data_IF_405573581963
#
_entry.id   IF_405573581963
#
_cell.length_a   1.000
_cell.length_b   1.000
_cell.length_c   1.000
_cell.angle_alpha   90.00
_cell.angle_beta   90.00
_cell.angle_gamma   90.00
#
_symmetry.space_group_name_H-M   'P 1'
#
loop_
_entity.id
_entity.type
_entity.pdbx_description
1 polymer ?
#
# COMPACT_ATOMS: atom_id res chain seq x y z
N UNK A 1 11.03 25.88 11.54
CA UNK A 1 10.02 24.79 10.64
C UNK A 1 9.54 25.63 9.26
N UNK A 2 9.64 25.60 8.22
CA UNK A 2 9.13 25.94 7.00
C UNK A 2 7.60 26.04 7.08
N UNK A 3 7.05 27.00 6.79
CA UNK A 3 5.28 27.72 6.48
C UNK A 3 5.43 27.38 5.42
N UNK A 4 4.37 26.84 4.75
CA UNK A 4 4.08 26.25 3.24
C UNK A 4 2.49 27.06 3.26
N UNK A 5 2.50 27.79 1.90
CA UNK A 5 0.95 28.09 1.58
C UNK A 5 0.70 27.35 0.04
N UNK A 6 -0.22 26.84 -0.35
CA UNK A 6 -0.99 26.35 -1.46
C UNK A 6 -2.03 27.25 -1.78
N UNK A 7 -2.53 27.26 -2.73
CA UNK A 7 -3.76 27.59 -3.11
C UNK A 7 -4.28 26.51 -4.30
N UNK A 8 -4.76 25.46 -3.89
CA UNK A 8 -6.03 24.46 -5.34
C UNK A 8 -6.61 24.87 -5.81
N UNK A 9 -6.70 24.39 -6.74
CA UNK A 9 -7.76 24.47 -8.24
C UNK A 9 -9.25 24.04 -7.42
N UNK A 10 -8.86 22.96 -7.28
CA UNK A 10 -10.11 21.84 -6.71
C UNK A 10 -9.16 20.92 -5.61
N UNK A 11 -9.95 20.29 -4.64
CA UNK A 11 -9.74 19.66 -3.53
C UNK A 11 -10.51 18.96 -2.93
N UNK A 12 -10.29 17.76 -2.66
CA UNK A 12 -11.02 16.83 -2.01
C UNK A 12 -11.13 16.97 -0.47
N UNK A 13 -11.95 17.14 0.19
CA UNK A 13 -11.85 17.79 1.57
C UNK A 13 -13.22 16.55 2.17
N UNK A 14 -12.82 16.20 3.89
CA UNK A 14 -13.26 15.45 4.42
C UNK A 14 -14.85 15.67 4.43
N UNK A 15 -15.59 14.71 4.66
CA UNK A 15 -17.13 15.78 4.61
C UNK A 15 -17.55 16.30 4.15
N UNK A 16 -17.11 17.53 2.97
CA UNK A 16 -17.15 18.51 2.62
C UNK A 16 -17.38 18.34 0.93
N UNK A 17 -15.99 16.82 0.50
CA UNK A 17 -16.51 16.42 -0.91
C UNK A 17 -15.72 17.34 -1.61
N UNK A 18 -15.78 17.42 -2.88
CA UNK A 18 -15.06 18.41 -4.04
C UNK A 18 -15.41 19.93 -3.49
N UNK A 19 -14.28 21.00 -3.51
CA UNK A 19 -13.79 22.48 -3.58
C UNK A 19 -13.42 23.06 -3.78
N UNK A 20 -13.39 23.79 -4.29
CA UNK A 20 -12.96 25.28 -4.95
C UNK A 20 -12.17 26.02 -4.48
N UNK A 21 -10.74 26.52 -5.37
CA UNK A 21 -9.83 27.18 -4.83
C UNK A 21 -9.56 27.25 -3.24
N UNK A 22 -8.83 26.26 -2.64
CA UNK A 22 -9.35 26.02 -1.74
C UNK A 22 -7.12 26.31 -0.94
N UNK A 23 -7.26 27.38 -0.60
CA UNK A 23 -6.18 27.50 0.63
C UNK A 23 -5.86 26.27 2.08
N UNK A 24 -3.84 25.84 1.60
CA UNK A 24 -3.97 24.99 2.36
C UNK A 24 -2.14 25.58 2.69
N UNK A 25 -2.44 25.10 4.26
CA UNK A 25 -1.10 25.97 4.64
C UNK A 25 -0.65 24.57 5.64
N UNK A 26 0.60 24.80 5.58
CA UNK A 26 1.17 23.38 6.70
C UNK A 26 2.58 24.60 7.46
N UNK A 27 3.03 23.71 8.47
CA UNK A 27 4.04 23.84 9.33
C UNK A 27 4.80 23.03 9.43
N UNK A 28 5.85 22.75 9.17
CA UNK A 28 6.73 21.36 9.02
C UNK A 28 5.96 20.82 8.06
N UNK A 29 5.53 19.18 9.03
CA UNK A 29 4.60 18.17 9.06
C UNK A 29 3.21 18.26 8.78
N UNK A 30 2.90 18.81 9.61
CA UNK A 30 1.09 19.72 9.61
C UNK A 30 0.44 20.51 8.80
N UNK A 31 -0.70 19.76 8.26
CA UNK A 31 -1.39 20.91 7.88
C UNK A 31 -1.91 22.12 8.99
N UNK A 32 -1.82 23.33 8.86
CA UNK A 32 -2.18 24.07 9.63
C UNK A 32 -3.78 24.73 9.25
N UNK A 33 -4.16 24.98 7.94
CA UNK A 33 -5.54 25.33 7.65
C UNK A 33 -5.63 24.59 6.42
N UNK A 34 -6.89 24.41 6.22
CA UNK A 34 -7.24 23.81 4.77
C UNK A 34 -8.87 24.18 4.47
N UNK A 35 -8.70 25.60 3.83
CA UNK A 35 -10.17 26.31 3.95
C UNK A 35 -10.66 26.54 2.42
N UNK A 36 -11.54 26.17 2.18
CA UNK A 36 -12.50 26.87 0.36
C UNK A 36 -12.31 28.24 0.84
N UNK A 37 -11.95 28.95 -0.19
CA UNK A 37 -12.55 30.37 -0.75
C UNK A 37 -13.79 30.64 -0.35
N UNK A 38 -13.94 32.16 0.09
CA UNK A 38 -15.37 31.80 1.45
C UNK A 38 -16.11 31.67 -0.06
N UNK A 39 -17.57 31.43 0.28
CA UNK A 39 -18.96 30.70 -0.32
C UNK A 39 -18.37 29.58 -1.80
N UNK A 40 -17.93 28.29 -1.70
CA UNK A 40 -18.99 27.60 -2.51
C UNK A 40 -19.83 26.55 -1.82
N UNK A 41 -20.93 27.34 -2.87
CA UNK A 41 -22.22 26.18 -2.28
C UNK A 41 -22.18 24.62 -2.78
N UNK A 42 -22.10 23.97 -2.50
CA UNK A 42 -21.82 22.52 -2.84
C UNK A 42 -22.49 22.45 -4.27
N UNK A 43 -22.14 21.20 -5.18
CA UNK A 43 -22.55 21.31 -6.47
C UNK A 43 -23.81 21.07 -7.11
N UNK A 44 -24.59 21.53 -6.05
CA UNK A 44 -26.30 21.05 -6.25
C UNK A 44 -26.44 22.59 -7.07
N UNK A 45 -26.64 21.88 -7.98
CA UNK A 45 -27.49 23.20 -9.09
C UNK A 45 -26.30 24.55 -9.48
N UNK A 46 -26.18 24.33 -10.74
CA UNK A 46 -25.49 25.85 -11.37
C UNK A 46 -25.65 25.12 -12.46
N UNK A 47 -26.76 25.72 -13.27
CA UNK A 47 -27.23 26.27 -14.67
C UNK A 47 -25.12 26.69 -15.47
N UNK A 48 -25.62 26.73 -16.65
CA UNK A 48 -23.58 26.95 -17.17
C UNK A 48 -24.41 28.01 -17.87
N UNK A 49 -24.37 29.48 -17.13
CA UNK A 49 -23.74 30.70 -17.65
C UNK A 49 -23.33 31.55 -16.47
N UNK A 50 -21.41 31.82 -17.04
CA UNK A 50 -21.24 32.96 -17.14
C UNK A 50 -19.49 32.71 -17.43
N UNK A 51 -18.50 33.50 -18.25
CA UNK A 51 -16.95 33.16 -18.33
C UNK A 51 -16.77 33.40 -17.17
N UNK A 52 -14.90 32.19 -17.06
CA UNK A 52 -14.78 32.62 -15.39
C UNK A 52 -13.63 34.09 -14.98
N UNK A 53 -14.48 34.42 -14.33
CA UNK A 53 -14.27 35.86 -13.85
C UNK A 53 -13.32 35.07 -12.82
N UNK A 54 -12.01 35.85 -12.76
CA UNK A 54 -10.92 35.21 -11.86
C UNK A 54 -11.39 35.67 -10.24
N UNK A 55 -11.52 34.61 -9.55
CA UNK A 55 -11.48 34.86 -8.11
C UNK A 55 -10.88 35.58 -7.10
N UNK A 56 -11.52 36.80 -6.34
CA UNK A 56 -11.08 37.62 -5.64
C UNK A 56 -10.46 36.86 -4.82
N UNK A 57 -9.28 36.10 -4.26
CA UNK A 57 -8.43 35.25 -3.41
C UNK A 57 -7.94 36.07 -2.25
N UNK A 58 -8.79 36.25 -1.08
CA UNK A 58 -7.71 36.17 -0.30
C UNK A 58 -6.45 35.55 0.14
N UNK A 59 -6.15 34.70 -0.69
CA UNK A 59 -4.86 33.41 -0.67
C UNK A 59 -3.94 34.55 -0.53
N UNK A 60 -2.45 34.07 0.57
CA UNK A 60 -1.08 35.32 0.62
C UNK A 60 -0.57 35.01 -1.15
N UNK A 61 0.04 36.55 -1.04
CA UNK A 61 0.45 36.43 -2.37
C UNK A 61 1.83 35.41 -3.17
N UNK A 62 2.73 34.52 -1.99
CA UNK A 62 2.98 33.54 -2.44
C UNK A 62 2.95 32.35 -2.36
N UNK A 63 1.55 32.29 -2.05
CA UNK A 63 0.53 30.88 -2.08
C UNK A 63 1.15 30.39 -3.18
N UNK A 64 1.46 28.99 -3.24
CA UNK A 64 1.88 28.24 -4.58
C UNK A 64 0.22 27.76 -5.20
N UNK A 65 0.20 27.67 -6.79
CA UNK A 65 -0.76 27.53 -6.93
C UNK A 65 -0.88 25.86 -7.53
N UNK A 66 -1.77 24.82 -6.94
CA UNK A 66 -1.95 23.67 -7.47
C UNK A 66 -3.24 23.40 -8.80
N UNK A 67 -2.49 23.00 -9.37
CA UNK A 67 -3.08 23.34 -10.77
C UNK A 67 -4.24 21.55 -10.57
N UNK A 68 -5.19 21.53 -11.21
CA UNK A 68 -6.27 20.12 -11.39
C UNK A 68 -6.64 20.13 -10.45
N UNK A 69 -7.08 18.64 -9.61
CA UNK A 69 -7.68 18.03 -8.49
C UNK A 69 -6.32 17.91 -6.95
N UNK A 70 -6.15 18.33 -6.38
CA UNK A 70 -5.20 17.83 -5.35
C UNK A 70 -6.31 16.84 -4.30
N UNK A 71 -5.82 15.89 -4.30
CA UNK A 71 -6.11 15.05 -3.29
C UNK A 71 -4.95 14.58 -1.97
N UNK A 72 -5.35 14.52 -0.98
CA UNK A 72 -4.48 13.46 0.24
C UNK A 72 -3.49 12.83 -0.59
N UNK A 73 -2.27 12.40 0.25
CA UNK A 73 -1.03 11.68 -0.45
C UNK A 73 -2.03 10.15 -0.48
N UNK A 74 -1.80 9.06 -0.92
CA UNK A 74 -2.02 8.17 -1.56
C UNK A 74 -1.15 6.79 -0.44
N UNK A 75 -2.04 6.00 -0.06
CA UNK A 75 -0.98 4.84 0.60
C UNK A 75 -0.90 3.28 -0.18
N UNK A 76 0.27 3.28 0.10
CA UNK A 76 0.36 1.40 -0.83
C UNK A 76 0.08 0.45 0.01
N UNK A 77 -1.01 -0.11 0.84
CA UNK A 77 -1.32 -0.80 1.85
C UNK A 77 -0.30 -2.16 1.80
N UNK A 78 -0.15 -2.85 0.63
CA UNK A 78 0.80 -3.77 0.52
C UNK A 78 1.64 -3.66 -0.72
N UNK A 79 3.20 -4.20 0.04
CA UNK A 79 3.80 -3.79 -1.03
C UNK A 79 5.04 -4.95 -0.80
N UNK A 80 5.79 -5.78 -1.46
CA UNK A 80 7.29 -6.52 -1.77
C UNK A 80 7.86 -5.52 -3.02
N UNK A 81 8.97 -4.45 -2.59
CA UNK A 81 9.72 -3.93 -3.64
C UNK A 81 10.25 -4.83 -4.34
N UNK A 82 10.87 -5.75 -4.01
CA UNK A 82 11.85 -6.35 -5.17
C UNK A 82 11.17 -7.57 -6.02
N UNK A 83 10.00 -7.42 -5.61
CA UNK A 83 9.00 -8.05 -6.91
C UNK A 83 8.93 -7.33 -8.03
N UNK A 84 9.09 -5.91 -7.68
CA UNK A 84 9.53 -5.05 -9.19
C UNK A 84 9.95 -5.37 -10.03
N UNK A 85 11.50 -6.05 -9.97
CA UNK A 85 12.63 -6.96 -10.63
C UNK A 85 11.83 -8.18 -11.46
N UNK A 86 10.53 -8.26 -11.23
CA UNK A 86 9.92 -9.80 -12.01
C UNK A 86 9.12 -9.10 -13.09
N UNK A 87 8.43 -7.75 -13.13
CA UNK A 87 7.45 -7.13 -14.08
C UNK A 87 8.57 -7.66 -15.47
N UNK A 88 7.18 -8.10 -16.56
CA UNK A 88 7.93 -8.72 -17.68
C UNK A 88 8.26 -9.70 -17.91
N UNK A 89 9.12 -10.37 -16.70
CA UNK A 89 9.57 -11.36 -17.01
C UNK A 89 8.52 -12.88 -16.46
N UNK A 90 7.86 -12.61 -15.83
CA UNK A 90 7.14 -13.89 -15.70
C UNK A 90 5.76 -14.01 -16.27
N UNK A 91 5.26 -13.59 -16.84
CA UNK A 91 4.54 -13.48 -18.47
C UNK A 91 5.02 -14.19 -19.56
N UNK A 92 6.31 -14.27 -19.59
CA UNK A 92 7.11 -14.94 -20.71
C UNK A 92 6.51 -16.26 -20.33
N UNK A 93 6.93 -16.85 -21.74
CA UNK A 93 6.28 -18.69 -21.89
C UNK A 93 4.91 -18.77 -21.28
N UNK A 94 3.90 -18.04 -21.32
CA UNK A 94 2.57 -18.44 -20.72
C UNK A 94 2.91 -19.13 -19.09
N UNK A 95 3.54 -18.62 -18.33
CA UNK A 95 3.92 -18.43 -16.91
C UNK A 95 2.86 -19.01 -16.25
N UNK A 96 2.83 -19.45 -15.12
CA UNK A 96 1.81 -19.86 -13.51
C UNK A 96 2.55 -19.53 -12.48
N UNK A 97 1.04 -19.41 -11.42
CA UNK A 97 1.67 -18.82 -10.35
C UNK A 97 3.08 -19.75 -9.57
N UNK A 98 3.18 -20.84 -10.19
CA UNK A 98 4.12 -21.92 -9.57
C UNK A 98 5.72 -21.37 -10.37
N UNK A 99 5.68 -20.58 -11.70
CA UNK A 99 6.92 -20.52 -12.30
C UNK A 99 7.15 -18.79 -12.04
N UNK A 100 6.17 -18.06 -11.60
CA UNK A 100 6.15 -16.63 -11.31
C UNK A 100 6.79 -16.83 -9.59
N UNK A 101 6.32 -17.68 -9.01
CA UNK A 101 7.35 -18.21 -7.47
C UNK A 101 8.20 -18.32 -7.63
N UNK A 102 9.11 -19.47 -8.28
CA UNK A 102 10.47 -19.92 -8.68
C UNK A 102 10.76 -18.65 -9.21
N UNK A 103 10.89 -18.16 -10.02
CA UNK A 103 11.50 -16.52 -10.48
C UNK A 103 11.16 -15.92 -9.46
N UNK A 104 10.43 -15.48 -8.46
CA UNK A 104 10.04 -14.61 -7.18
C UNK A 104 11.42 -14.96 -5.79
N UNK A 105 11.35 -16.37 -6.01
CA UNK A 105 12.16 -16.72 -4.91
C UNK A 105 14.01 -16.66 -5.58
N UNK A 106 14.47 -17.01 -6.70
CA UNK A 106 15.78 -16.95 -7.52
C UNK A 106 16.13 -15.07 -7.32
N UNK A 107 15.08 -14.14 -7.10
CA UNK A 107 15.59 -12.72 -7.27
C UNK A 107 15.89 -12.78 -5.42
N UNK A 108 14.67 -12.83 -4.81
CA UNK A 108 15.09 -13.35 -3.26
C UNK A 108 16.36 -13.58 -3.11
N UNK A 109 16.65 -14.95 -3.43
CA UNK A 109 18.12 -15.43 -2.88
C UNK A 109 19.42 -14.85 -3.35
N UNK A 110 19.44 -13.35 -3.89
CA UNK A 110 20.42 -12.42 -4.39
C UNK A 110 20.84 -11.79 -3.65
N UNK A 111 19.83 -10.93 -2.80
CA UNK A 111 19.60 -10.10 -2.39
C UNK A 111 20.48 -10.38 -1.01
N UNK A 112 21.15 -8.79 -1.23
CA UNK A 112 21.76 -8.21 0.24
C UNK A 112 21.78 -7.34 0.74
N UNK A 113 21.91 -6.60 1.84
CA UNK A 113 21.34 -5.44 2.36
C UNK A 113 21.79 -4.10 1.24
N UNK A 114 22.98 -3.94 0.59
CA UNK A 114 23.43 -2.71 -0.37
C UNK A 114 22.60 -2.92 -1.42
N UNK A 115 22.32 -3.97 -2.17
CA UNK A 115 21.61 -4.34 -3.51
C UNK A 115 19.73 -4.17 -3.24
N UNK A 116 19.63 -4.90 -2.32
CA UNK A 116 18.31 -4.28 -1.82
C UNK A 116 17.76 -2.98 -1.20
N UNK A 117 18.61 -2.03 -0.80
CA UNK A 117 18.54 -1.19 -0.41
C UNK A 117 17.98 -0.07 -1.99
N UNK A 118 19.65 -0.48 -3.00
CA UNK A 118 19.49 0.25 -4.06
C UNK A 118 18.28 0.31 -4.92
N UNK A 119 17.90 -1.25 -4.78
CA UNK A 119 16.60 -1.72 -5.72
C UNK A 119 15.18 -0.59 -5.10
N UNK A 120 15.05 -1.05 -3.73
CA UNK A 120 13.46 -0.33 -3.56
C UNK A 120 14.39 1.13 -3.22
N UNK A 121 15.05 1.88 -2.99
CA UNK A 121 15.13 3.15 -3.56
C UNK A 121 14.29 3.74 -4.86
N UNK A 122 14.98 2.99 -5.50
CA UNK A 122 14.53 3.57 -7.12
C UNK A 122 12.80 2.80 -7.03
N UNK A 123 12.18 1.93 -6.62
CA UNK A 123 10.94 1.36 -6.96
C UNK A 123 9.96 2.31 -5.40
N UNK A 124 10.59 2.59 -4.46
CA UNK A 124 10.09 3.99 -3.55
C UNK A 124 9.77 4.84 -4.57
N UNK A 125 10.71 4.85 -5.13
CA UNK A 125 10.64 6.62 -5.92
C UNK A 125 9.70 6.55 -7.18
N UNK A 126 9.69 5.19 -7.99
CA UNK A 126 8.34 4.93 -8.74
C UNK A 126 7.16 5.05 -7.96
N UNK A 127 7.05 4.95 -7.13
CA UNK A 127 5.86 4.90 -5.82
C UNK A 127 5.59 6.20 -5.75
N UNK A 128 6.84 7.58 -5.30
CA UNK A 128 6.22 8.83 -4.98
C UNK A 128 6.17 9.13 -6.28
N UNK A 129 6.48 8.84 -8.00
CA UNK A 129 6.14 10.03 -9.02
C UNK A 129 4.66 8.96 -9.35
N UNK A 130 4.08 8.27 -8.82
CA UNK A 130 2.55 7.82 -8.78
C UNK A 130 1.56 8.27 -7.80
N UNK A 131 2.77 9.38 -7.06
CA UNK A 131 1.44 9.63 -5.74
C UNK A 131 1.35 8.99 -4.61
N UNK A 132 2.17 8.10 -4.34
CA UNK A 132 2.42 7.15 -2.93
C UNK A 132 2.90 7.99 -1.78
N UNK A 133 2.50 8.62 -0.94
CA UNK A 133 3.22 9.19 0.35
C UNK A 133 3.53 8.07 1.18
N UNK A 134 2.78 6.91 1.33
CA UNK A 134 2.90 5.55 2.36
C UNK A 134 3.33 4.52 1.93
N UNK A 135 4.13 3.45 2.33
CA UNK A 135 3.73 2.31 2.18
C UNK A 135 4.63 1.35 2.92
N UNK A 136 3.21 0.29 2.97
CA UNK A 136 3.32 -0.88 3.84
C UNK A 136 4.45 -1.84 3.02
N UNK A 137 4.96 -2.11 3.73
CA UNK A 137 6.22 -3.39 3.06
C UNK A 137 6.55 -4.46 3.52
N UNK A 138 5.78 -5.63 2.89
CA UNK A 138 5.55 -6.59 3.81
C UNK A 138 7.45 -7.70 3.65
N UNK A 139 7.77 -7.27 4.11
CA UNK A 139 9.54 -8.24 4.47
C UNK A 139 9.46 -9.16 4.80
N UNK A 140 10.49 -10.21 4.42
CA UNK A 140 10.18 -11.70 4.96
C UNK A 140 11.86 -12.08 4.53
N UNK A 141 12.74 -10.97 3.54
CA UNK A 141 14.30 -11.42 3.48
C UNK A 141 14.89 -11.08 4.50
N UNK A 142 15.14 -11.72 5.31
CA UNK A 142 16.07 -11.28 7.27
C UNK A 142 17.39 -11.89 6.88
N UNK A 143 17.60 -12.79 6.53
CA UNK A 143 19.13 -13.34 6.88
C UNK A 143 19.86 -14.04 5.89
N UNK A 144 21.17 -13.82 5.79
CA UNK A 144 21.92 -14.60 4.66
C UNK A 144 21.72 -15.83 3.53
N UNK A 145 22.19 -15.68 2.24
CA UNK A 145 21.10 -16.59 1.74
C UNK A 145 21.61 -18.69 1.91
N UNK A 146 22.18 -18.84 2.97
CA UNK A 146 22.40 -20.25 3.77
C UNK A 146 21.68 -19.72 4.82
N UNK A 147 21.05 -19.00 5.45
CA UNK A 147 20.13 -18.96 6.57
C UNK A 147 20.40 -18.22 7.80
N UNK A 148 21.77 -18.00 7.50
CA UNK A 148 22.31 -17.51 9.05
C UNK A 148 21.90 -15.62 9.17
N UNK A 149 22.25 -15.34 10.63
CA UNK A 149 21.69 -14.15 10.69
C UNK A 149 22.84 -13.27 10.15
N UNK A 150 22.48 -12.15 9.76
CA UNK A 150 23.58 -10.83 9.62
C UNK A 150 23.95 -10.69 10.98
N UNK A 151 25.60 -9.71 10.90
CA UNK A 151 26.01 -9.37 12.13
C UNK A 151 24.80 -8.38 12.90
N UNK A 152 23.79 -7.68 12.23
CA UNK A 152 23.18 -6.88 12.53
C UNK A 152 21.73 -8.00 11.78
N UNK A 153 20.75 -8.60 12.95
CA UNK A 153 19.76 -9.31 11.95
C UNK A 153 18.64 -8.63 11.40
N UNK A 154 18.71 -7.57 11.86
CA UNK A 154 17.54 -6.81 11.17
C UNK A 154 18.44 -5.58 9.67
N UNK A 155 19.32 -5.95 9.28
CA UNK A 155 20.47 -5.47 8.13
C UNK A 155 19.33 -5.12 7.23
N UNK A 156 18.72 -6.47 6.41
CA UNK A 156 18.01 -6.28 5.24
C UNK A 156 16.49 -5.22 5.68
N UNK A 157 15.83 -5.76 6.89
CA UNK A 157 14.59 -4.46 6.86
C UNK A 157 15.35 -2.88 7.31
N UNK A 158 16.38 -2.64 7.78
CA UNK A 158 17.03 -1.12 7.75
C UNK A 158 17.21 -0.73 6.35
N UNK A 159 17.79 -1.44 5.50
CA UNK A 159 18.16 -1.44 4.46
C UNK A 159 16.34 -0.80 3.68
N UNK A 160 15.89 -1.78 3.69
CA UNK A 160 14.31 -0.97 3.73
C UNK A 160 13.89 0.28 3.53
N UNK A 161 14.15 0.79 5.39
CA UNK A 161 13.79 1.91 6.11
C UNK A 161 14.21 3.62 5.34
N UNK A 162 15.91 2.83 5.47
CA UNK A 162 17.09 3.76 4.48
C UNK A 162 16.90 4.14 2.78
N UNK A 163 16.22 3.29 2.32
CA UNK A 163 15.54 3.28 0.87
C UNK A 163 14.38 4.10 0.61
N UNK A 164 13.05 4.25 1.92
CA UNK A 164 12.09 4.80 2.06
C UNK A 164 12.70 6.19 2.38
N UNK A 165 13.73 6.44 3.09
CA UNK A 165 14.36 7.46 3.69
C UNK A 165 14.67 8.48 2.42
N UNK A 166 15.41 7.77 1.59
CA UNK A 166 16.06 8.29 0.33
C UNK A 166 14.95 8.69 -0.80
N UNK A 167 14.19 8.43 -0.59
CA UNK A 167 13.08 8.35 -1.33
C UNK A 167 12.15 9.07 -1.18
N UNK A 168 11.96 9.86 0.25
CA UNK A 168 11.35 10.63 0.68
C UNK A 168 9.89 10.24 0.85
N UNK A 169 9.66 8.88 0.90
CA UNK A 169 8.53 8.37 1.74
C UNK A 169 8.70 7.83 3.19
N UNK A 170 7.22 7.70 3.62
CA UNK A 170 6.73 7.08 4.56
C UNK A 170 7.11 5.48 4.66
N UNK A 171 7.10 4.71 5.54
CA UNK A 171 7.07 3.38 5.39
C UNK A 171 6.52 2.77 6.69
N UNK A 172 5.68 1.53 6.88
CA UNK A 172 5.73 0.75 8.02
C UNK A 172 6.03 -0.51 7.36
N UNK A 173 7.24 -0.52 7.90
CA UNK A 173 7.99 -2.05 8.22
C UNK A 173 7.51 -3.18 8.45
N UNK A 174 6.64 -3.76 7.66
CA UNK A 174 5.74 -5.21 7.94
C UNK A 174 6.81 -6.34 8.34
N UNK A 175 7.05 -6.15 9.19
CA UNK A 175 8.55 -7.54 9.38
C UNK A 175 7.57 -8.74 9.76
N UNK A 176 8.02 -9.63 9.13
CA UNK A 176 7.06 -10.82 8.51
C UNK A 176 7.90 -12.00 9.13
N UNK A 177 6.86 -12.67 10.36
CA UNK A 177 7.19 -14.03 10.17
C UNK A 177 6.84 -15.20 9.26
N UNK A 178 7.56 -16.04 9.13
CA UNK A 178 7.65 -17.35 8.14
C UNK A 178 8.37 -18.24 8.60
N UNK A 179 7.83 -19.30 8.63
CA UNK A 179 8.83 -20.40 9.17
C UNK A 179 8.48 -21.88 8.20
N UNK A 180 7.87 -21.95 7.31
CA UNK A 180 7.17 -23.55 6.51
C UNK A 180 7.29 -22.92 5.20
N UNK A 181 7.76 -23.71 3.99
CA UNK A 181 8.08 -23.68 3.20
C UNK A 181 6.28 -23.70 2.09
N UNK A 182 5.54 -23.95 3.22
CA UNK A 182 4.62 -24.08 2.42
C UNK A 182 3.41 -25.08 3.15
N UNK A 183 2.18 -25.64 2.88
CA UNK A 183 1.14 -26.02 3.44
C UNK A 183 0.85 -26.96 2.20
N UNK A 184 0.44 -28.32 2.39
CA UNK A 184 0.06 -28.90 1.51
C UNK A 184 -1.10 -30.25 2.33
N UNK A 185 -2.03 -30.78 1.58
CA UNK A 185 -3.08 -31.89 2.22
C UNK A 185 -2.26 -33.01 2.85
N UNK A 186 -0.70 -32.69 3.16
CA UNK A 186 0.19 -33.96 3.89
C UNK A 186 0.58 -33.20 4.99
N UNK A 187 0.51 -31.77 5.57
CA UNK A 187 0.75 -31.29 6.68
C UNK A 187 1.65 -30.19 6.24
N UNK A 188 2.49 -29.56 6.97
CA UNK A 188 3.53 -28.59 6.79
C UNK A 188 4.85 -29.08 5.77
N UNK A 189 5.23 -28.07 5.20
CA UNK A 189 6.66 -28.63 4.16
C UNK A 189 7.71 -27.75 4.95
N UNK A 190 8.87 -28.38 5.07
CA UNK A 190 9.76 -26.89 5.73
C UNK A 190 10.43 -26.70 4.74
N UNK A 191 10.92 -25.43 5.42
CA UNK A 191 11.93 -23.99 4.33
C UNK A 191 12.68 -25.34 3.49
N UNK A 192 12.99 -24.51 2.08
CA UNK A 192 13.86 -24.99 1.39
C UNK A 192 14.45 -24.40 0.54
N UNK A 193 15.34 -24.54 0.00
CA UNK A 193 16.25 -23.37 -1.28
C UNK A 193 16.38 -21.84 -0.58
N UNK A 194 15.91 -21.01 -1.82
CA UNK A 194 16.07 -19.47 -0.54
C UNK A 194 14.81 -19.26 0.51
N UNK A 195 14.09 -19.83 0.83
CA UNK A 195 13.40 -19.97 1.81
C UNK A 195 14.11 -19.87 2.55
N UNK A 196 14.81 -20.40 3.18
CA UNK A 196 15.98 -20.91 4.48
C UNK A 196 16.31 -19.19 4.72
N UNK A 197 16.76 -18.08 4.72
CA UNK A 197 16.59 -17.37 4.47
C UNK A 197 15.60 -16.50 5.16
N UNK A 198 14.26 -16.75 5.02
CA UNK A 198 13.34 -16.13 5.56
C UNK A 198 13.10 -16.40 7.59
N UNK A 199 13.15 -17.91 7.56
CA UNK A 199 13.23 -18.14 8.86
C UNK A 199 13.74 -17.98 10.38
N UNK A 200 13.26 -17.52 11.58
CA UNK A 200 13.85 -17.15 12.57
C UNK A 200 13.72 -18.84 13.34
N UNK A 201 13.64 -19.75 12.94
CA UNK A 201 13.39 -21.01 14.01
C UNK A 201 11.95 -21.02 14.26
N UNK A 202 11.50 -20.29 14.51
CA UNK A 202 10.22 -20.12 15.60
C UNK A 202 8.97 -18.57 15.53
N UNK A 203 7.92 -18.80 16.67
CA UNK A 203 7.32 -17.08 16.78
C UNK A 203 8.09 -16.77 18.01
N UNK A 204 8.44 -17.40 18.38
CA UNK A 204 9.71 -16.79 19.45
C UNK A 204 11.13 -16.03 19.20
N UNK A 205 11.71 -16.60 17.82
CA UNK A 205 12.66 -16.43 17.40
C UNK A 205 12.33 -15.25 16.48
N UNK A 206 11.20 -15.15 16.01
CA UNK A 206 10.74 -13.88 15.47
C UNK A 206 10.92 -13.11 16.16
N UNK A 207 10.01 -13.14 17.22
CA UNK A 207 9.91 -11.93 18.32
C UNK A 207 11.18 -11.38 18.92
N UNK A 208 11.80 -11.55 19.26
CA UNK A 208 13.31 -11.59 19.56
C UNK A 208 14.08 -10.80 18.44
N UNK A 209 14.22 -11.46 17.40
CA UNK A 209 14.49 -10.48 16.07
C UNK A 209 13.64 -9.09 15.95
N UNK A 210 12.70 -9.03 15.98
CA UNK A 210 11.98 -7.48 15.72
C UNK A 210 11.51 -6.89 16.95
N UNK A 211 12.29 -7.22 17.95
CA UNK A 211 11.62 -6.55 18.98
C UNK A 211 13.70 -5.83 19.00
N UNK A 212 14.36 -6.71 18.75
CA UNK A 212 15.68 -5.43 18.06
C UNK A 212 15.93 -4.67 17.13
N UNK A 213 14.68 -4.05 16.25
CA UNK A 213 14.55 -2.85 15.84
C UNK A 213 14.76 -1.79 16.72
N UNK A 214 13.65 -2.03 17.94
CA UNK A 214 13.91 -0.96 19.07
C UNK A 214 12.74 0.19 18.94
N UNK A 215 11.31 -0.38 18.47
CA UNK A 215 10.25 0.54 18.42
C UNK A 215 10.26 1.51 19.65
N UNK A 216 10.00 2.99 19.56
CA UNK A 216 9.33 3.79 20.34
C UNK A 216 7.92 3.13 21.03
N UNK A 217 7.60 3.93 22.16
CA UNK A 217 6.22 3.66 22.53
C UNK A 217 5.48 3.95 21.90
N UNK A 218 5.30 4.40 20.50
CA UNK A 218 4.14 4.43 19.24
C UNK A 218 4.51 3.37 18.09
N UNK A 219 5.63 2.67 18.79
CA UNK A 219 5.96 1.53 16.91
C UNK A 219 6.72 2.22 16.23
N UNK A 220 7.22 3.48 16.09
CA UNK A 220 8.12 4.16 15.51
C UNK A 220 9.36 3.11 15.71
N UNK A 221 10.44 3.17 14.30
CA UNK A 221 11.64 3.29 14.08
C UNK A 221 12.51 4.77 14.15
N UNK A 222 11.30 5.24 12.94
CA UNK A 222 12.10 6.78 12.89
C UNK A 222 10.90 7.58 12.78
N UNK A 223 11.41 8.89 12.19
CA UNK A 223 10.12 9.90 12.02
C UNK A 223 9.39 9.26 10.71
N UNK A 224 10.06 8.61 10.23
CA UNK A 224 9.56 8.62 8.43
C UNK A 224 9.15 6.94 8.69
N UNK A 225 9.10 5.87 9.78
CA UNK A 225 9.27 4.93 9.80
C UNK A 225 8.44 3.75 11.01
N UNK A 226 7.39 3.37 10.80
CA UNK A 226 6.71 2.55 11.80
C UNK A 226 7.10 0.91 11.52
N UNK A 227 7.18 0.50 12.77
CA UNK A 227 7.60 -1.05 13.12
C UNK A 227 6.12 -1.39 12.76
N UNK A 228 5.51 -2.54 12.18
CA UNK A 228 4.63 -3.30 11.68
C UNK A 228 4.79 -4.84 11.89
N UNK A 229 4.01 -5.91 12.27
CA UNK A 229 4.46 -7.24 11.66
C UNK A 229 3.37 -7.82 10.54
N UNK A 230 3.82 -8.82 10.30
CA UNK A 230 3.13 -9.70 9.46
C UNK A 230 3.59 -11.83 10.06
N UNK A 231 2.32 -12.58 9.32
CA UNK A 231 2.05 -13.27 9.28
C UNK A 231 2.48 -13.72 8.47
N UNK A 232 3.23 -14.21 7.93
CA UNK A 232 3.04 -14.42 5.71
C UNK A 232 1.80 -15.06 5.55
N UNK A 233 1.33 -16.42 5.91
CA UNK A 233 0.00 -16.64 5.91
C UNK A 233 -0.19 -17.96 6.63
N UNK A 234 -1.09 -18.52 6.82
CA UNK A 234 -1.81 -20.27 6.71
C UNK A 234 -0.84 -20.80 6.43
N UNK A 235 -0.18 -21.03 5.17
CA UNK A 235 0.88 -21.59 4.40
C UNK A 235 2.23 -21.95 5.06
N UNK A 236 2.65 -20.64 5.53
CA UNK A 236 4.18 -20.48 6.47
C UNK A 236 4.18 -20.47 7.53
N UNK A 237 3.12 -19.98 7.97
CA UNK A 237 3.32 -19.82 9.56
C UNK A 237 2.13 -21.13 10.51
N UNK A 238 2.58 -21.94 11.21
CA UNK A 238 1.43 -22.71 11.64
C UNK A 238 0.86 -22.39 12.80
N UNK A 239 -0.06 -22.45 13.48
CA UNK A 239 -0.72 -22.05 14.48
C UNK A 239 0.11 -21.78 15.85
N UNK A 240 0.41 -22.97 15.98
CA UNK A 240 1.40 -22.76 17.88
C UNK A 240 2.55 -21.14 17.56
N UNK A 241 2.71 -21.12 15.87
CA UNK A 241 3.54 -19.87 16.02
C UNK A 241 2.85 -18.57 16.14
N UNK A 242 2.44 -18.58 15.64
CA UNK A 242 0.76 -16.86 15.81
C UNK A 242 0.90 -16.34 16.97
N UNK A 243 0.85 -16.71 18.42
CA UNK A 243 0.57 -15.95 19.10
C UNK A 243 1.81 -15.32 19.85
N UNK A 244 3.01 -15.42 19.15
CA UNK A 244 4.27 -14.62 19.51
C UNK A 244 3.99 -13.14 18.54
N UNK A 245 3.90 -13.69 17.56
CA UNK A 245 3.82 -12.23 16.34
C UNK A 245 2.08 -11.61 17.21
N UNK A 246 1.14 -12.10 17.59
CA UNK A 246 0.23 -11.18 18.00
C UNK A 246 0.63 -10.57 19.02
N UNK A 247 1.27 -11.10 20.41
CA UNK A 247 1.35 -10.44 21.54
C UNK A 247 2.62 -9.12 21.45
N UNK A 248 3.34 -9.27 20.33
CA UNK A 248 4.20 -8.35 19.79
C UNK A 248 3.34 -7.35 19.33
N UNK A 249 2.64 -7.09 18.54
CA UNK A 249 1.65 -6.59 18.26
C UNK A 249 0.77 -5.49 19.02
N UNK A 250 0.25 -6.16 19.68
CA UNK A 250 -0.56 -6.08 20.91
C UNK A 250 0.28 -5.08 21.92
N UNK A 251 1.73 -6.13 22.33
CA UNK A 251 2.57 -4.69 22.97
C UNK A 251 2.81 -3.37 22.28
N UNK A 252 2.95 -3.48 21.16
CA UNK A 252 3.65 -2.15 20.53
C UNK A 252 2.77 -1.46 19.59
N UNK A 253 1.71 -1.71 20.04
CA UNK A 253 0.13 -1.04 19.31
C UNK A 253 0.20 -1.18 17.57
N UNK A 254 1.35 -2.25 16.92
CA UNK A 254 1.23 -2.14 16.02
C UNK A 254 0.72 -2.60 14.47
N UNK A 255 0.38 -2.57 13.33
CA UNK A 255 -0.51 -3.18 12.73
C UNK A 255 0.27 -4.64 12.44
N UNK A 256 -0.96 -5.44 12.21
CA UNK A 256 -0.57 -7.04 11.59
C UNK A 256 -1.23 -6.80 9.96
N UNK A 257 -0.14 -7.74 9.35
CA UNK A 257 -0.57 -7.88 8.23
C UNK A 257 -0.64 -9.26 7.81
N UNK A 258 -1.14 -10.22 6.74
CA UNK A 258 -1.47 -11.48 6.86
C UNK A 258 -1.68 -11.75 5.20
N UNK A 259 -1.66 -12.27 4.32
CA UNK A 259 -1.98 -12.86 3.29
C UNK A 259 -3.19 -13.99 3.39
N UNK A 260 -4.06 -14.06 3.19
CA UNK A 260 -5.40 -15.04 2.93
C UNK A 260 -6.03 -15.32 2.20
N UNK A 261 -6.70 -16.65 1.79
CA UNK A 261 -7.58 -17.40 1.06
C UNK A 261 -7.12 -16.48 -0.43
N UNK A 262 -5.40 -16.27 -0.54
CA UNK A 262 -5.14 -15.62 -1.79
C UNK A 262 -5.39 -16.99 -3.28
N UNK A 263 -5.23 -18.09 -2.91
CA UNK A 263 -5.37 -19.23 -4.25
C UNK A 263 -6.01 -20.16 -3.66
N UNK A 264 -7.31 -20.69 -4.25
CA UNK A 264 -8.06 -21.92 -3.37
C UNK A 264 -7.47 -23.11 -3.23
N UNK A 265 -6.09 -23.50 -3.21
CA UNK A 265 -5.21 -24.53 -2.87
C UNK A 265 -4.88 -24.08 -1.57
N UNK A 266 -4.51 -23.05 -1.52
CA UNK A 266 -4.56 -22.66 0.06
C UNK A 266 -5.82 -23.32 1.07
N UNK A 267 -7.13 -22.79 0.88
CA UNK A 267 -8.20 -23.10 1.08
C UNK A 267 -8.23 -24.54 1.68
N UNK A 268 -8.20 -25.15 0.29
CA UNK A 268 -7.88 -26.58 0.31
C UNK A 268 -6.98 -27.43 1.31
N UNK A 269 -5.75 -26.96 1.50
CA UNK A 269 -4.67 -27.25 2.01
C UNK A 269 -5.06 -27.06 3.54
N UNK A 270 -5.51 -26.06 3.94
CA UNK A 270 -5.91 -25.49 5.57
C UNK A 270 -7.15 -25.98 5.89
N UNK A 271 -8.20 -26.31 5.10
CA UNK A 271 -9.43 -27.68 5.30
C UNK A 271 -8.73 -29.11 5.53
N UNK A 272 -7.97 -29.32 4.99
CA UNK A 272 -7.75 -30.65 4.94
C UNK A 272 -6.57 -30.92 5.90
N UNK A 273 -5.65 -30.01 6.36
CA UNK A 273 -4.60 -30.17 7.48
C UNK A 273 -5.40 -30.03 8.93
N UNK A 274 -6.43 -29.00 8.70
CA UNK A 274 -6.58 -28.10 10.68
C UNK A 274 -8.14 -28.13 10.47
N UNK A 275 -8.60 -28.39 9.45
CA UNK A 275 -10.15 -29.33 9.19
C UNK A 275 -10.85 -27.50 9.08
N UNK A 276 -10.50 -26.43 9.10
CA UNK A 276 -11.11 -24.63 8.94
C UNK A 276 -10.40 -23.78 7.91
N UNK A 277 -11.49 -22.78 7.19
CA UNK A 277 -10.63 -22.17 6.31
C UNK A 277 -9.68 -21.13 7.09
N UNK A 278 -9.21 -20.88 5.83
CA UNK A 278 -7.94 -19.65 6.64
C UNK A 278 -8.22 -18.66 7.37
N UNK A 279 -9.25 -18.08 7.47
CA UNK A 279 -10.08 -17.05 8.11
C UNK A 279 -10.78 -17.36 9.90
N UNK A 280 -10.94 -18.67 9.34
CA UNK A 280 -11.76 -19.40 10.93
C UNK A 280 -10.04 -19.92 11.22
N UNK A 281 -9.24 -20.42 10.89
CA UNK A 281 -8.11 -20.68 11.97
C UNK A 281 -7.38 -19.56 12.29
N UNK A 282 -7.26 -18.26 11.60
CA UNK A 282 -6.98 -17.14 12.03
C UNK A 282 -7.51 -16.66 13.16
N UNK A 283 -9.17 -16.28 13.39
CA UNK A 283 -10.07 -16.49 14.12
C UNK A 283 -9.86 -16.79 15.18
N UNK A 284 -9.56 -18.24 15.20
CA UNK A 284 -9.34 -19.11 16.28
C UNK A 284 -7.79 -19.15 17.18
N UNK A 285 -6.95 -18.40 16.42
CA UNK A 285 -5.51 -17.95 17.29
C UNK A 285 -5.78 -16.43 16.91
N UNK A 286 -6.72 -15.45 17.49
CA UNK A 286 -6.62 -14.03 17.87
C UNK A 286 -5.60 -13.17 17.05
N UNK A 287 -5.73 -13.93 15.82
CA UNK A 287 -4.99 -12.96 15.02
C UNK A 287 -6.19 -12.01 14.49
N UNK A 288 -7.34 -11.94 14.17
CA UNK A 288 -8.07 -10.98 13.83
C UNK A 288 -8.52 -9.68 14.58
N UNK A 289 -8.57 -9.00 14.50
CA UNK A 289 -9.03 -7.84 14.89
C UNK A 289 -8.87 -6.80 14.27
N UNK A 290 -9.29 -5.51 14.69
CA UNK A 290 -9.24 -4.36 14.07
C UNK A 290 -7.92 -3.38 13.95
N UNK A 291 -6.89 -4.00 14.20
CA UNK A 291 -5.63 -3.97 13.36
C UNK A 291 -4.77 -4.36 12.36
N UNK A 292 -5.82 -6.03 12.45
CA UNK A 292 -5.33 -6.94 11.63
C UNK A 292 -5.55 -6.36 9.91
N UNK A 293 -4.90 -6.29 8.88
CA UNK A 293 -5.09 -6.33 7.32
C UNK A 293 -5.08 -7.71 6.90
N UNK A 294 -6.12 -8.30 6.43
CA UNK A 294 -6.08 -9.15 5.26
C UNK A 294 -5.66 -9.23 4.12
N UNK A 295 -4.84 -9.93 3.46
CA UNK A 295 -4.39 -9.62 2.25
C UNK A 295 -5.03 -10.60 1.11
N UNK A 296 -5.62 -9.69 -0.37
CA UNK A 296 -6.24 -10.81 -1.27
C UNK A 296 -8.20 -10.76 -0.45
N UNK A 297 -8.03 -11.44 0.22
CA UNK A 297 -8.68 -12.38 0.19
C UNK A 297 -10.35 -12.82 -0.57
N UNK A 298 -9.52 -13.52 -1.62
CA UNK A 298 -10.04 -13.27 -3.07
C UNK A 298 -11.22 -14.55 -2.97
N UNK A 299 -10.54 -16.10 -2.22
CA UNK A 299 -11.14 -17.42 -1.89
C UNK A 299 -12.37 -17.52 -0.72
N UNK A 300 -12.43 -16.50 0.12
CA UNK A 300 -13.63 -16.56 1.29
C UNK A 300 -15.21 -17.11 0.70
N UNK A 301 -15.50 -17.50 2.25
CA UNK A 301 -16.94 -17.85 2.00
C UNK A 301 -17.83 -17.19 2.61
N UNK A 302 -19.29 -17.20 2.71
CA UNK A 302 -19.99 -16.97 3.50
C UNK A 302 -19.85 -16.48 4.97
N UNK A 303 -19.29 -17.46 5.72
CA UNK A 303 -18.84 -17.83 6.97
C UNK A 303 -17.59 -17.20 7.32
N UNK A 304 -16.57 -17.20 6.09
CA UNK A 304 -15.69 -16.21 6.53
C UNK A 304 -15.73 -14.76 6.65
N UNK A 305 -17.10 -14.14 5.51
CA UNK A 305 -16.94 -13.08 5.44
C UNK A 305 -17.93 -12.09 6.75
N UNK A 306 -18.39 -13.50 7.34
CA UNK A 306 -19.31 -13.19 9.16
C UNK A 306 -17.91 -12.79 10.27
N UNK A 307 -16.91 -13.27 9.76
CA UNK A 307 -15.77 -13.65 10.83
C UNK A 307 -15.57 -12.76 10.85
N UNK A 308 -14.38 -12.17 9.11
CA UNK A 308 -13.67 -10.75 9.01
C UNK A 308 -14.85 -10.00 9.25
N UNK A 309 -15.62 -10.23 8.90
CA UNK A 309 -16.62 -8.40 9.57
C UNK A 309 -16.87 -8.00 10.96
N UNK A 310 -17.00 -9.25 11.33
CA UNK A 310 -17.34 -9.40 12.94
C UNK A 310 -15.55 -8.88 13.76
N UNK A 311 -15.31 -9.17 13.29
CA UNK A 311 -13.42 -9.10 13.51
C UNK A 311 -12.96 -7.49 13.31
N UNK A 312 -13.41 -6.57 12.42
CA UNK A 312 -13.27 -5.26 11.69
C UNK A 312 -12.17 -5.06 10.86
N UNK A 313 -11.49 -6.18 10.93
CA UNK A 313 -10.25 -6.28 9.89
C UNK A 313 -10.10 -5.57 8.65
N UNK A 314 -9.28 -4.86 8.35
CA UNK A 314 -9.09 -4.12 7.04
C UNK A 314 -8.58 -5.28 5.99
N UNK A 315 -9.23 -5.10 4.67
CA UNK A 315 -9.45 -5.86 3.51
C UNK A 315 -8.15 -5.29 2.48
N UNK A 316 -7.12 -5.48 2.34
CA UNK A 316 -6.39 -5.41 1.17
C UNK A 316 -6.08 -5.81 -0.18
N UNK A 317 -6.98 -5.28 -1.37
CA UNK A 317 -7.10 -5.74 -2.16
C UNK A 317 -5.90 -5.54 -3.21
N UNK A 318 -5.59 -5.99 -4.33
CA UNK A 318 -4.33 -5.94 -5.27
C UNK A 318 -4.88 -6.12 -6.53
N UNK A 319 -5.80 -5.45 -6.65
CA UNK A 319 -6.52 -6.17 -8.13
C UNK A 319 -5.38 -6.20 -9.48
N UNK A 320 -4.30 -5.48 -9.36
CA UNK A 320 -3.22 -5.21 -10.42
C UNK A 320 -2.47 -6.72 -10.09
N UNK A 321 -2.06 -7.71 -9.04
CA UNK A 321 -1.73 -8.40 -8.65
C UNK A 321 -2.36 -9.89 -9.42
N UNK A 322 -4.01 -9.50 -8.61
CA UNK A 322 -4.87 -10.88 -8.23
C UNK A 322 -4.85 -11.01 -10.39
N UNK A 323 -5.14 -10.12 -10.88
CA UNK A 323 -5.18 -10.36 -12.76
C UNK A 323 -3.83 -10.91 -13.39
N UNK A 324 -2.36 -10.14 -12.77
CA UNK A 324 -1.78 -10.83 -13.35
C UNK A 324 -1.09 -12.16 -13.02
N UNK A 325 -1.67 -12.37 -11.40
CA UNK A 325 -1.41 -14.00 -11.30
C UNK A 325 -2.69 -15.01 -11.54
N UNK A 326 -3.31 -14.62 -11.95
CA UNK A 326 -5.20 -15.21 -12.16
C UNK A 326 -5.84 -15.63 -11.35
N UNK A 327 -5.15 -15.19 -10.17
CA UNK A 327 -6.01 -15.38 -8.73
C UNK A 327 -7.33 -15.66 -8.50
N UNK A 328 -8.02 -14.42 -9.01
CA UNK A 328 -9.95 -14.58 -9.41
C UNK A 328 -10.35 -13.48 -9.11
N UNK A 329 -11.69 -12.80 -8.92
CA UNK A 329 -12.14 -11.60 -8.58
C UNK A 329 -12.53 -11.44 -7.12
N UNK A 330 -11.30 -11.32 -5.94
CA UNK A 330 -11.83 -10.60 -4.31
C UNK A 330 -13.69 -10.13 -4.34
N UNK A 331 -14.13 -10.56 -3.52
CA UNK A 331 -15.01 -10.09 -3.35
C UNK A 331 -15.41 -8.84 -2.83
N UNK A 332 -15.00 -7.66 -2.93
CA UNK A 332 -14.86 -6.37 -2.32
C UNK A 332 -15.95 -5.61 -2.04
N UNK A 333 -17.29 -6.24 -2.58
CA UNK A 333 -18.93 -6.01 -2.03
C UNK A 333 -19.25 -6.59 -1.16
N UNK A 334 -18.66 -7.99 -1.02
CA UNK A 334 -19.61 -8.55 0.01
C UNK A 334 -18.69 -8.19 1.62
N UNK A 335 -17.47 -8.16 1.44
CA UNK A 335 -16.09 -7.48 2.41
C UNK A 335 -16.69 -6.19 3.19
N UNK A 336 -16.71 -5.30 2.09
CA UNK A 336 -17.32 -4.10 2.42
C UNK A 336 -18.87 -3.87 3.24
N UNK A 337 -19.41 -4.81 2.61
CA UNK A 337 -21.16 -5.14 3.47
C UNK A 337 -20.50 -6.09 4.85
N UNK A 338 -20.18 -6.77 4.92
CA UNK A 338 -19.43 -7.34 6.44
C UNK A 338 -19.15 -6.80 7.32
N UNK A 339 -18.52 -5.29 6.65
CA UNK A 339 -18.34 -4.38 7.67
C UNK A 339 -16.87 -4.15 7.58
N UNK A 340 -15.45 -4.79 6.80
CA UNK A 340 -14.19 -4.89 6.36
C UNK A 340 -14.20 -3.47 5.78
N UNK A 341 -13.03 -2.75 6.40
CA UNK A 341 -12.63 -1.66 5.81
C UNK A 341 -11.91 -1.86 4.50
N UNK A 342 -12.41 -1.82 3.13
CA UNK A 342 -11.25 -1.78 2.30
C UNK A 342 -9.95 -0.95 2.43
N UNK A 343 -8.62 -1.57 1.68
CA UNK A 343 -7.78 -0.50 1.41
C UNK A 343 -6.90 -1.35 -0.14
N UNK A 344 -6.24 -0.87 -0.64
CA UNK A 344 -5.08 -0.98 -1.44
C UNK A 344 -4.29 -1.19 -1.92
N UNK A 345 -3.29 -1.96 -2.72
CA UNK A 345 -2.03 -2.49 -2.24
C UNK A 345 -1.51 -2.93 -3.76
N UNK A 346 -0.19 -2.37 -4.42
CA UNK A 346 0.54 -3.22 -5.11
C UNK A 346 0.65 -4.22 -5.76
N UNK A 347 1.35 -4.59 -4.27
CA UNK A 347 1.55 -6.07 -4.33
C UNK A 347 2.56 -6.30 -5.34
N UNK A 348 2.84 -7.33 -5.92
CA UNK A 348 3.60 -8.06 -7.28
C UNK A 348 4.51 -6.56 -7.83
N UNK A 349 4.15 -5.56 -7.66
CA UNK A 349 4.23 -4.05 -8.56
C UNK A 349 4.02 -4.75 -10.21
N UNK A 350 2.95 -5.32 -10.53
CA UNK A 350 2.89 -5.79 -12.08
C UNK A 350 2.70 -4.22 -13.13
N UNK A 351 1.71 -3.47 -11.83
CA UNK A 351 1.57 -2.20 -12.23
C UNK A 351 1.81 -0.97 -10.69
N UNK A 352 2.34 0.09 -10.66
CA UNK A 352 2.24 0.68 -9.12
C UNK A 352 1.60 2.08 -9.93
N UNK A 353 0.05 2.26 -9.39
CA UNK A 353 -1.25 3.23 -9.63
C UNK A 353 -1.67 2.60 -8.58
N UNK A 354 -1.98 3.24 -7.95
CA UNK A 354 -3.32 2.92 -6.87
C UNK A 354 -4.75 3.29 -7.32
N UNK A 355 -4.44 4.02 -8.99
CA UNK A 355 -6.04 5.06 -8.89
C UNK A 355 -6.02 3.51 -9.76
N UNK A 356 -5.14 3.16 -10.66
CA UNK A 356 -5.48 1.94 -11.09
C UNK A 356 -5.75 0.83 -10.02
N UNK A 357 -5.38 0.47 -9.13
CA UNK A 357 -5.79 -0.81 -8.05
C UNK A 357 -7.70 -0.13 -7.64
N UNK A 358 -7.81 1.36 -7.29
CA UNK A 358 -8.80 1.73 -7.19
C UNK A 358 -9.86 1.74 -7.93
N UNK A 359 -10.24 1.76 -9.26
CA UNK A 359 -10.79 1.58 -10.53
C UNK A 359 -10.86 -0.10 -10.87
N UNK A 360 -9.90 -0.93 -10.70
CA UNK A 360 -9.54 -2.64 -10.49
C UNK A 360 -10.59 -2.97 -9.77
N UNK A 361 -10.89 -2.39 -7.91
CA UNK A 361 -11.89 -3.01 -7.48
C UNK A 361 -13.38 -2.68 -8.42
N UNK A 362 -13.40 -1.89 -8.26
CA UNK A 362 -14.86 -1.28 -9.01
C UNK A 362 -15.10 -2.36 -10.41
N UNK A 363 -14.08 -2.64 -11.06
CA UNK A 363 -14.33 -3.17 -12.32
C UNK A 363 -14.44 -5.09 -12.27
N UNK A 364 -13.67 -5.13 -11.24
CA UNK A 364 -13.81 -6.68 -10.68
C UNK A 364 -15.14 -7.22 -10.37
N UNK A 365 -15.95 -6.26 -9.63
CA UNK A 365 -17.59 -6.39 -9.35
C UNK A 365 -18.10 -6.37 -10.44
N UNK A 366 -17.49 -5.26 -11.29
CA UNK A 366 -18.47 -5.37 -12.69
C UNK A 366 -18.37 -6.33 -13.52
N UNK A 367 -17.34 -7.23 -14.10
CA UNK A 367 -17.27 -8.26 -14.54
C UNK A 367 -18.39 -9.37 -13.22
N UNK A 368 -17.81 -9.26 -12.27
CA UNK A 368 -18.09 -10.63 -11.76
C UNK A 368 -19.69 -10.93 -11.44
N UNK A 369 -20.30 -9.72 -11.03
CA UNK A 369 -21.93 -9.30 -11.36
C UNK A 369 -22.21 -9.04 -12.33
N UNK A 370 -22.00 -8.41 -13.29
CA UNK A 370 -22.91 -8.09 -14.51
C UNK A 370 -23.27 -6.98 -14.47
N UNK A 371 -23.06 -6.13 -13.65
CA UNK A 371 -23.80 -4.78 -13.18
C UNK A 371 -22.68 -3.55 -13.08
N UNK A 372 -22.55 -1.93 -12.94
CA UNK A 372 -22.49 -1.09 -12.86
C UNK A 372 -22.67 -0.31 -11.04
N UNK A 373 -21.76 0.72 -10.36
CA UNK A 373 -22.16 1.34 -9.63
C UNK A 373 -21.75 0.67 -8.48
N UNK A 374 -21.27 0.12 -8.20
CA UNK A 374 -20.72 -1.12 -6.88
C UNK A 374 -20.15 0.21 -5.84
N UNK A 375 -19.28 0.60 -6.38
CA UNK A 375 -18.62 1.76 -5.21
C UNK A 375 -18.53 3.09 -5.96
N UNK A 376 -18.57 3.87 -5.00
CA UNK A 376 -18.40 5.49 -5.87
C UNK A 376 -16.99 6.21 -6.09
N UNK A 377 -16.63 7.11 -6.54
CA UNK A 377 -15.38 6.79 -7.17
C UNK A 377 -14.69 7.73 -5.50
N UNK A 378 -15.48 8.29 -4.24
CA UNK A 378 -14.95 8.87 -2.61
C UNK A 378 -15.13 7.56 -2.00
N UNK A 379 -15.39 6.30 -2.44
CA UNK A 379 -15.25 5.21 -1.74
C UNK A 379 -13.94 4.47 -1.60
N UNK A 380 -13.60 4.66 -3.37
CA UNK A 380 -12.80 3.92 -3.74
C UNK A 380 -10.88 5.01 -3.25
N UNK A 381 -11.48 6.25 -3.27
CA UNK A 381 -10.19 7.18 -2.93
C UNK A 381 -9.93 6.91 -1.11
N UNK A 382 -11.27 7.23 -0.68
CA UNK A 382 -11.05 6.55 1.10
C UNK A 382 -10.22 5.62 1.30
N UNK A 383 -10.47 4.39 0.38
CA UNK A 383 -10.05 3.03 0.17
C UNK A 383 -8.31 3.19 0.13
N UNK A 384 -8.53 4.17 -0.99
CA UNK A 384 -6.86 4.57 -1.72
C UNK A 384 -5.78 5.75 -0.28
N UNK A 385 -6.45 6.29 0.36
CA UNK A 385 -6.16 7.35 1.53
C UNK A 385 -6.00 6.63 2.66
N UNK A 386 -7.30 7.53 3.45
CA UNK A 386 -7.39 7.61 4.68
C UNK A 386 -7.25 6.15 5.43
N UNK A 387 -8.34 5.25 4.91
CA UNK A 387 -8.53 3.93 5.48
C UNK A 387 -6.86 2.81 5.06
N UNK A 388 -6.20 3.27 4.26
CA UNK A 388 -5.11 3.06 3.83
C UNK A 388 -3.67 3.59 4.72
N UNK A 389 -3.84 4.92 5.11
CA UNK A 389 -3.13 4.76 6.11
C UNK A 389 -3.22 4.65 7.64
N UNK A 390 -4.41 4.09 7.63
CA UNK A 390 -4.69 4.18 9.32
C UNK A 390 -4.50 2.43 9.28
N UNK A 391 -4.89 1.72 8.23
CA UNK A 391 -4.33 0.23 7.91
C UNK A 391 -2.49 -0.23 8.10
N UNK A 392 -1.45 0.91 8.26
CA UNK A 392 -0.67 1.04 7.98
C UNK A 392 0.05 1.72 9.58
N UNK A 393 -1.00 1.70 10.27
CA UNK A 393 -0.77 2.75 12.00
C UNK A 393 -0.58 4.28 11.46
N UNK A 394 -1.10 5.01 10.73
CA UNK A 394 -0.52 6.38 10.63
C UNK A 394 -2.19 7.18 10.34
N UNK A 395 -2.82 7.07 11.15
CA UNK A 395 -4.13 7.45 11.19
C UNK A 395 -4.34 8.55 11.27
N UNK A 396 -2.91 9.41 11.53
CA UNK A 396 -2.87 10.77 11.13
C UNK A 396 -2.61 11.29 9.68
N UNK A 397 -2.79 10.55 8.68
CA UNK A 397 -2.62 11.09 7.41
C UNK A 397 -3.61 10.57 6.70
N UNK A 398 -3.39 11.24 5.09
CA UNK A 398 -4.44 10.42 4.07
C UNK A 398 -5.58 11.18 4.31
N UNK A 399 -5.80 12.38 5.06
CA UNK A 399 -6.59 13.33 4.82
C UNK A 399 -6.11 14.87 4.79
N UNK A 400 -6.83 16.17 3.73
CA UNK A 400 -6.48 17.17 4.18
C UNK A 400 -7.72 18.08 4.75
N UNK A 401 -6.89 17.80 5.94
CA UNK A 401 -7.69 18.99 7.21
C UNK A 401 -6.20 18.89 8.22
N UNK A 402 -6.89 20.22 8.89
CA UNK A 402 -5.79 20.77 9.92
C UNK A 402 -5.95 19.78 11.04
N UNK A 403 -4.40 19.48 11.49
CA UNK A 403 -3.54 18.56 12.45
C UNK A 403 -3.31 17.65 11.39
N UNK A 404 -3.70 16.81 10.41
CA UNK A 404 -3.45 15.95 9.91
C UNK A 404 -1.93 16.14 8.94
N UNK A 405 -1.01 15.16 8.82
CA UNK A 405 0.05 14.74 7.98
C UNK A 405 0.31 15.69 6.78
N UNK A 406 1.12 16.60 6.32
CA UNK A 406 0.87 17.62 5.28
C UNK A 406 1.31 16.38 3.67
N UNK A 407 0.22 15.77 3.70
CA UNK A 407 1.05 15.06 2.15
C UNK A 407 -0.27 15.44 1.62
N UNK A 408 0.17 15.99 0.70
CA UNK A 408 -0.95 15.89 -0.61
C UNK A 408 -0.43 15.75 -2.23
N UNK A 409 -1.41 15.18 -3.02
CA UNK A 409 -0.93 15.20 -4.34
C UNK A 409 -1.82 15.88 -5.11
N UNK A 410 -1.28 15.97 -6.96
CA UNK A 410 -2.32 16.78 -7.97
C UNK A 410 -2.58 15.97 -8.88
N UNK A 411 -3.52 15.75 -9.27
CA UNK A 411 -3.95 15.11 -10.61
C UNK A 411 -4.49 15.90 -11.52
N UNK A 412 -3.30 15.60 -12.79
CA UNK A 412 -4.05 16.49 -13.95
C UNK A 412 -5.25 16.82 -14.31
N UNK A 413 -5.79 17.79 -15.20
CA UNK A 413 -7.25 17.41 -15.82
C UNK A 413 -7.54 17.71 -16.74
N UNK A 414 -5.83 17.83 -17.49
CA UNK A 414 -6.05 18.39 -18.94
C UNK A 414 -4.99 17.91 -19.50
N UNK A 415 -4.86 16.30 -19.13
CA UNK A 415 -4.32 15.48 -19.76
C UNK A 415 -5.00 14.66 -20.83
N UNK A 416 -3.89 13.86 -21.76
CA UNK A 416 -4.84 13.47 -22.76
C UNK A 416 -6.20 12.25 -22.30
N UNK A 417 -5.96 12.01 -21.33
CA UNK A 417 -6.63 10.52 -20.05
C UNK A 417 -7.90 11.49 -20.01
N UNK A 418 -7.73 12.98 -19.10
CA UNK A 418 -8.57 13.91 -18.44
C UNK A 418 -9.00 15.01 -19.08
N UNK A 419 -8.61 15.54 -19.82
CA UNK A 419 -8.67 16.50 -20.73
C UNK A 419 -10.39 16.36 -21.06
N UNK A 420 -11.06 17.59 -21.12
CA UNK A 420 -12.96 17.59 -21.13
C UNK A 420 -13.64 17.21 -20.61
N UNK A 421 -13.26 16.57 -19.12
CA UNK A 421 -13.84 15.53 -18.11
C UNK A 421 -14.55 17.18 -17.49
N UNK A 422 -16.43 17.09 -17.10
CA UNK A 422 -16.66 18.58 -16.08
C UNK A 422 -16.12 18.47 -15.20
N UNK A 423 -15.75 19.63 -14.33
CA UNK A 423 -14.64 19.69 -13.15
C UNK A 423 -15.65 19.27 -12.06
N UNK A 424 -16.76 19.50 -12.16
CA UNK A 424 -17.56 18.42 -11.14
C UNK A 424 -17.56 17.41 -10.86
N UNK A 425 -16.93 16.46 -11.78
CA UNK A 425 -17.09 15.10 -11.79
C UNK A 425 -15.85 14.53 -11.66
N UNK A 426 -14.50 15.83 -11.37
CA UNK A 426 -13.07 15.27 -11.07
C UNK A 426 -12.58 14.27 -10.52
N UNK A 427 -13.34 13.77 -8.80
CA UNK A 427 -13.26 12.42 -8.44
C UNK A 427 -13.53 11.07 -9.62
N UNK A 428 -14.12 10.83 -10.39
CA UNK A 428 -14.87 10.32 -10.95
C UNK A 428 -13.89 10.44 -11.95
N UNK A 429 -13.20 11.37 -12.64
CA UNK A 429 -12.37 11.46 -13.51
C UNK A 429 -10.91 10.86 -13.04
N UNK A 430 -10.18 11.10 -11.47
CA UNK A 430 -8.83 10.86 -11.17
C UNK A 430 -9.80 9.40 -11.21
N UNK A 431 -10.17 8.75 -10.67
CA UNK A 431 -10.22 7.22 -10.33
C UNK A 431 -10.65 6.65 -11.25
N UNK A 432 -11.16 7.09 -13.02
CA UNK A 432 -12.15 6.13 -13.65
C UNK A 432 -10.76 6.51 -14.69
N UNK A 433 -10.55 7.11 -15.05
CA UNK A 433 -9.29 8.00 -16.32
C UNK A 433 -7.83 8.68 -16.29
N UNK A 434 -7.37 9.02 -14.98
CA UNK A 434 -6.07 9.34 -14.85
C UNK A 434 -5.48 8.11 -14.73
N UNK A 435 -4.45 8.18 -14.51
CA UNK A 435 -2.69 7.18 -14.36
C UNK A 435 -1.91 8.07 -13.59
N UNK A 436 -1.11 7.20 -12.85
CA UNK A 436 0.46 7.50 -12.06
C UNK A 436 0.90 8.90 -12.89
N UNK A 437 1.04 8.94 -14.44
CA UNK A 437 1.51 9.66 -15.49
C UNK A 437 0.85 10.88 -15.40
N UNK A 438 -0.07 11.32 -14.60
CA UNK A 438 -1.27 12.47 -14.63
C UNK A 438 -0.81 13.29 -13.15
N UNK A 439 -0.07 12.65 -12.18
CA UNK A 439 0.70 12.99 -10.86
C UNK A 439 1.29 13.84 -11.63
N UNK A 440 0.94 15.25 -11.06
CA UNK A 440 1.90 16.49 -11.11
C UNK A 440 2.70 16.57 -9.92
N UNK A 441 2.25 16.89 -8.80
CA UNK A 441 3.36 17.40 -7.59
C UNK A 441 2.57 16.39 -6.59
N UNK A 442 3.95 16.20 -5.50
CA UNK A 442 3.94 15.05 -4.42
C UNK A 442 4.65 15.42 -3.03
N UNK A 443 3.45 16.14 -2.29
CA UNK A 443 4.40 16.59 -0.89
C UNK A 443 3.91 15.54 0.17
N UNK A 444 5.07 15.26 0.68
CA UNK A 444 5.33 14.38 2.01
C UNK A 444 5.58 15.23 3.30
N UNK A 445 4.89 14.91 4.49
CA UNK A 445 5.08 15.76 5.23
C UNK A 445 5.27 17.19 5.14
N UNK A 446 5.12 17.93 4.48
CA UNK A 446 5.38 19.60 4.15
C UNK A 446 6.18 19.64 2.93
N UNK A 447 6.78 18.75 2.76
CA UNK A 447 8.09 18.53 1.42
C UNK A 447 7.77 17.94 0.12
N UNK A 448 8.40 19.04 -1.05
CA UNK A 448 7.98 18.49 -2.20
C UNK A 448 9.05 17.30 -2.31
N UNK A 449 8.01 15.84 -3.18
CA UNK A 449 9.16 14.68 -3.04
C UNK A 449 8.98 14.62 -4.75
N UNK A 450 7.93 15.17 -5.30
CA UNK A 450 7.52 15.43 -6.84
C UNK A 450 7.14 16.54 -7.39
N UNK A 451 7.92 17.38 -8.13
CA UNK A 451 7.73 18.50 -8.93
C UNK A 451 6.89 18.25 -9.98
N UNK A 452 5.78 18.97 -11.16
CA UNK A 452 5.97 18.20 -12.31
C UNK A 452 5.96 17.04 -13.01
N UNK A 453 6.01 16.17 -12.52
CA UNK A 453 6.18 14.62 -12.45
C UNK A 453 7.64 14.59 -12.71
N UNK A 454 8.48 15.01 -11.97
CA UNK A 454 10.22 14.55 -11.87
C UNK A 454 10.07 14.74 -10.00
N UNK A 455 10.73 13.51 -9.90
CA UNK A 455 11.03 13.34 -8.44
C UNK A 455 12.42 14.07 -8.40
N UNK A 456 12.64 14.62 -7.11
CA UNK A 456 13.62 15.90 -6.25
C UNK A 456 14.76 15.13 -5.49
N UNK A 457 14.62 13.94 -5.31
CA UNK A 457 15.78 12.94 -4.33
C UNK A 457 16.37 12.36 -5.26
N UNK A 458 15.43 11.65 -5.99
CA UNK A 458 16.39 10.50 -7.11
C UNK A 458 16.07 10.89 -8.40
N UNK A 459 16.95 11.18 -8.95
CA UNK A 459 17.43 12.28 -10.26
C UNK A 459 16.77 11.44 -11.83
N UNK A 460 16.99 10.16 -11.90
CA UNK A 460 16.48 9.51 -12.72
C UNK A 460 16.34 8.11 -12.13
N UNK A 461 14.82 8.11 -12.32
CA UNK A 461 14.04 7.31 -11.58
C UNK A 461 14.49 5.63 -12.61
N UNK A 462 13.63 6.24 -13.88
CA UNK A 462 14.15 4.85 -14.72
C UNK A 462 15.53 3.97 -15.21
N UNK A 463 16.51 5.43 -15.18
CA UNK A 463 17.96 4.74 -15.01
C UNK A 463 18.70 3.48 -14.10
N UNK A 464 17.64 4.14 -12.86
CA UNK A 464 18.17 3.51 -11.53
C UNK A 464 17.23 2.27 -11.42
N UNK A 465 15.86 2.14 -12.08
CA UNK A 465 15.14 1.39 -11.75
C UNK A 465 16.11 0.26 -12.87
N UNK A 466 16.60 0.83 -14.18
CA UNK A 466 17.08 -0.25 -14.89
C UNK A 466 18.62 -1.05 -14.53
N UNK A 467 19.61 -0.13 -13.94
CA UNK A 467 20.59 -0.65 -13.06
C UNK A 467 20.16 -1.23 -12.29
N UNK A 468 19.19 -1.64 -11.18
CA UNK A 468 19.22 -2.13 -9.88
C UNK A 468 18.40 -3.60 -10.38
N UNK A 469 17.14 -3.50 -11.24
CA UNK A 469 17.05 -4.81 -11.61
C UNK A 469 17.40 -5.69 -12.37
N UNK A 470 18.83 -5.07 -13.24
CA UNK A 470 19.68 -5.78 -14.21
C UNK A 470 20.54 -6.56 -12.89
N UNK A 471 21.08 -5.54 -11.80
CA UNK A 471 21.88 -6.41 -11.26
C UNK A 471 21.18 -7.48 -9.92
N UNK A 472 20.16 -7.54 -10.11
CA UNK A 472 18.96 -8.50 -8.90
C UNK A 472 18.88 -9.85 -9.85
N UNK A 473 18.46 -9.55 -11.73
CA UNK A 473 18.76 -10.56 -12.26
C UNK A 473 19.92 -11.42 -12.30
N UNK A 474 20.93 -10.56 -12.61
CA UNK A 474 22.19 -11.30 -12.94
C UNK A 474 22.60 -11.95 -11.54
N UNK A 475 23.12 -13.77 -11.81
CA UNK A 475 23.96 -14.32 -11.03
C UNK A 475 25.04 -13.78 -10.99
N UNK A 476 25.70 -13.77 -9.72
CA UNK A 476 26.95 -13.49 -9.43
C UNK A 476 27.68 -14.47 -10.13
N UNK A 477 29.12 -13.59 -10.89
CA UNK A 477 29.87 -14.72 -11.35
C UNK A 477 30.96 -15.28 -10.28
#
# INVERSE_FOLDING_TARGET
MTKRSWLADLAWLPGQGLCRDVLIEADGDRFTTVTPAASVTPFASVTPTAPDTPPTSSAPPDAERLRGLTLPGFANAHSHAFHRALRGTTQADRGTFWTWRERMYEVAGRLEPDSYLALARAVYAEMALAGITCVGEFHYVHHQPDGTPYADPNAMGRALIQAAAEAGLRITLLDTCYLAGGLDKTGVLPLAGPQVRFGDGDGFGWAVRAEAFGPDDRGLLAPHAMAGAAIHSVRAVPPEHMHPVVAWTARHGAPLHIHMSEQRAENEACRAVYGVSPARLLYDEDVLGPRTTVVHATHVSAADLDVLGGSQVFACLCPTTERDLGDGLAPARPLAAAGCTLTLGSDSHAVIDILEEARGVEYAERLGRRSRGHFTAETLLQAATSAGHTSLGWPDAGQLAPGARADLVTVSLDSLRTAGAPRDLALETAVFAASAADIGTVVIDGRDVVRDGVHLLVPDVPAELARTIRAALTPAD
#
